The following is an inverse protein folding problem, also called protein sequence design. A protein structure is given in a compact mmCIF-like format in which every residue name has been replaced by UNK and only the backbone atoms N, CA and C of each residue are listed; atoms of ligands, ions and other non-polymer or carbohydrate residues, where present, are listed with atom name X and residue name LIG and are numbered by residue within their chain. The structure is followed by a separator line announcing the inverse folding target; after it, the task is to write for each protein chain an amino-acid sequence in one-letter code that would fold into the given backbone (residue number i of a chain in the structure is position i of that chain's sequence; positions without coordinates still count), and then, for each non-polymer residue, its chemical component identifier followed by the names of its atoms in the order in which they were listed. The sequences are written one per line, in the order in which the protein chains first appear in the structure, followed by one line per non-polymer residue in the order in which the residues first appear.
data_IF_422564168389
#
_entry.id   IF_422564168389
#
_cell.length_a   1.000
_cell.length_b   1.000
_cell.length_c   1.000
_cell.angle_alpha   90.00
_cell.angle_beta   90.00
_cell.angle_gamma   90.00
#
_symmetry.space_group_name_H-M   'P 1'
#
loop_
_entity.id
_entity.type
_entity.pdbx_description
1 polymer ?
#
# COMPACT_ATOMS: atom_id res chain seq x y z
N UNK A 1 -17.05 -6.54 7.26
CA UNK A 1 -16.68 -7.53 7.35
C UNK A 1 -15.45 -7.12 6.74
N UNK A 2 -14.29 -7.77 6.95
CA UNK A 2 -12.64 -6.82 6.91
C UNK A 2 -12.34 -8.41 5.60
N UNK A 3 -11.25 -7.78 4.78
CA UNK A 3 -10.70 -8.49 3.92
C UNK A 3 -9.27 -9.00 4.04
N UNK A 4 -8.91 -9.45 3.81
CA UNK A 4 -7.09 -9.85 3.78
C UNK A 4 -6.65 -9.85 2.77
N UNK A 5 -5.38 -9.33 3.01
CA UNK A 5 -4.36 -8.84 1.48
C UNK A 5 -3.01 -9.30 1.70
N UNK A 6 -2.52 -9.02 0.93
CA UNK A 6 -0.83 -8.57 0.84
C UNK A 6 -0.51 -7.50 0.49
N UNK A 7 1.31 -7.40 0.55
CA UNK A 7 1.86 -6.30 -0.11
C UNK A 7 2.98 -7.20 0.02
N UNK A 8 4.20 -7.31 -1.10
CA UNK A 8 5.45 -7.86 -1.63
C UNK A 8 6.28 -7.05 -2.61
N UNK A 9 7.08 -6.28 -1.97
CA UNK A 9 8.52 -5.34 -2.65
C UNK A 9 8.84 -6.29 -4.34
N UNK A 10 9.16 -7.24 -4.73
CA UNK A 10 9.33 -7.52 -5.58
C UNK A 10 8.00 -8.84 -6.15
N UNK A 11 7.50 -8.09 -7.31
CA UNK A 11 6.44 -9.00 -7.56
C UNK A 11 6.57 -10.99 -7.79
N UNK A 12 5.75 -11.68 -7.26
CA UNK A 12 5.88 -12.96 -7.32
C UNK A 12 5.40 -14.04 -8.39
N UNK A 13 5.25 -13.25 -9.35
CA UNK A 13 5.18 -13.86 -11.04
C UNK A 13 3.87 -14.46 -11.05
N UNK A 14 2.78 -14.27 -12.33
CA UNK A 14 1.50 -14.51 -12.79
C UNK A 14 1.13 -15.69 -12.16
N UNK A 15 1.92 -17.31 -11.85
CA UNK A 15 1.71 -18.30 -11.92
C UNK A 15 0.99 -18.60 -10.01
N UNK A 16 2.13 -17.69 -9.96
CA UNK A 16 2.03 -17.50 -7.79
C UNK A 16 0.91 -16.90 -7.59
N UNK A 17 0.70 -15.76 -8.09
CA UNK A 17 -0.60 -14.77 -7.91
C UNK A 17 -2.11 -15.45 -8.79
N UNK A 18 -2.21 -16.21 -9.34
CA UNK A 18 -3.10 -17.27 -10.09
C UNK A 18 -3.39 -18.03 -8.77
N UNK A 19 -2.41 -18.70 -8.10
CA UNK A 19 -2.40 -19.68 -7.35
C UNK A 19 -3.05 -18.97 -5.79
N UNK A 20 -2.26 -18.02 -5.35
CA UNK A 20 -2.94 -17.14 -4.81
C UNK A 20 -4.39 -17.15 -4.05
N UNK A 21 -4.88 -16.47 -5.62
CA UNK A 21 -6.41 -16.14 -5.81
C UNK A 21 -7.26 -17.22 -5.52
N UNK A 22 -6.30 -18.48 -6.04
CA UNK A 22 -7.62 -19.49 -6.26
C UNK A 22 -8.09 -20.25 -5.22
N UNK A 23 -6.69 -19.97 -4.45
CA UNK A 23 -5.87 -21.38 -2.94
C UNK A 23 -5.90 -20.47 -1.62
N UNK A 24 -6.52 -19.02 -1.32
CA UNK A 24 -6.97 -18.45 -0.44
C UNK A 24 -7.53 -17.64 -0.45
N UNK A 25 -7.84 -16.63 1.12
CA UNK A 25 -8.71 -15.95 0.87
C UNK A 25 -8.28 -14.05 0.69
N UNK A 26 -7.65 -14.51 0.19
CA UNK A 26 -6.53 -13.11 -0.07
C UNK A 26 -7.52 -12.57 -1.41
N UNK A 27 -7.86 -11.07 -0.88
CA UNK A 27 -8.63 -10.06 -1.87
C UNK A 27 -7.95 -9.29 -2.67
N UNK A 28 -7.14 -8.86 -2.22
CA UNK A 28 -6.34 -7.28 -2.69
C UNK A 28 -4.70 -7.16 -2.22
N UNK A 29 -4.32 -7.13 -3.00
CA UNK A 29 -2.55 -6.38 -3.34
C UNK A 29 -2.12 -5.17 -3.37
N UNK A 30 -1.13 -5.02 -2.22
CA UNK A 30 -0.33 -3.65 -2.57
C UNK A 30 0.65 -4.15 -4.06
N UNK A 31 0.20 -2.74 -5.00
CA UNK A 31 0.65 -3.33 -6.58
C UNK A 31 1.65 -1.91 -6.29
N UNK A 32 2.75 -2.13 -6.47
CA UNK A 32 4.10 -1.27 -6.54
C UNK A 32 4.05 -0.31 -8.00
N UNK A 33 3.84 0.88 -7.83
CA UNK A 33 4.15 1.88 -8.70
C UNK A 33 5.48 2.21 -9.51
N UNK A 34 5.93 1.97 -10.19
CA UNK A 34 7.59 2.76 -10.77
C UNK A 34 7.93 2.19 -12.02
N UNK A 35 8.99 3.14 -12.37
CA UNK A 35 9.78 3.64 -11.60
C UNK A 35 9.38 4.59 -10.59
N UNK A 36 9.55 5.35 -9.20
CA UNK A 36 9.57 5.36 -8.19
C UNK A 36 10.83 6.01 -7.15
N UNK A 37 11.11 7.19 -6.85
CA UNK A 37 11.95 7.63 -5.97
C UNK A 37 12.66 6.37 -5.41
N UNK A 38 12.11 5.78 -4.41
CA UNK A 38 12.97 4.98 -3.61
C UNK A 38 12.47 3.21 -4.46
N UNK A 39 11.89 3.39 -5.67
CA UNK A 39 11.63 2.22 -6.07
C UNK A 39 11.97 1.65 -7.55
N UNK A 40 13.23 2.05 -7.48
CA UNK A 40 13.32 1.86 -9.60
C UNK A 40 13.11 0.60 -10.29
N UNK A 41 12.58 -0.22 -9.70
CA UNK A 41 12.30 -1.60 -10.11
C UNK A 41 10.78 -2.04 -10.67
N UNK A 42 10.77 -1.96 -11.63
CA UNK A 42 9.19 -1.83 -12.21
C UNK A 42 8.49 -3.46 -12.67
N UNK A 43 8.90 -4.12 -11.67
CA UNK A 43 8.41 -5.58 -12.07
C UNK A 43 7.01 -6.07 -11.93
N UNK A 44 6.51 -5.14 -11.58
CA UNK A 44 4.93 -5.06 -11.04
C UNK A 44 4.02 -4.43 -12.26
N UNK A 45 5.05 -3.53 -12.98
CA UNK A 45 4.08 -2.52 -13.85
C UNK A 45 4.00 -3.59 -15.14
N UNK A 46 2.49 -3.08 -15.70
CA UNK A 46 2.36 -4.30 -16.95
C UNK A 46 1.32 -5.13 -16.56
N UNK A 47 1.24 -5.59 -14.88
CA UNK A 47 0.40 -6.35 -14.54
C UNK A 47 -0.86 -6.52 -13.91
N UNK A 48 -1.56 -5.12 -14.03
CA UNK A 48 -2.89 -4.69 -13.01
C UNK A 48 -3.85 -5.41 -14.33
N UNK A 49 -3.98 -5.29 -15.33
CA UNK A 49 -4.60 -5.81 -15.90
C UNK A 49 -4.88 -7.68 -16.10
N UNK A 50 -3.88 -8.24 -16.12
CA UNK A 50 -3.86 -9.85 -15.62
C UNK A 50 -4.64 -9.89 -14.20
N UNK A 51 -4.01 -9.30 -13.39
CA UNK A 51 -4.28 -9.29 -11.47
C UNK A 51 -5.82 -8.65 -11.78
N UNK A 52 -6.50 -7.99 -12.24
CA UNK A 52 -7.68 -7.51 -12.34
C UNK A 52 -8.80 -8.62 -12.82
N UNK A 53 -8.10 -9.73 -13.93
CA UNK A 53 -8.44 -10.29 -14.53
C UNK A 53 -9.28 -11.60 -13.67
N UNK A 54 -8.20 -11.80 -12.70
CA UNK A 54 -7.93 -12.83 -11.78
C UNK A 54 -8.77 -12.71 -10.35
N UNK A 55 -9.08 -11.38 -10.60
CA UNK A 55 -10.27 -10.72 -9.56
C UNK A 55 -9.51 -10.33 -8.44
N UNK A 56 -7.99 -9.88 -8.67
CA UNK A 56 -7.45 -9.17 -7.53
C UNK A 56 -7.78 -7.56 -7.32
N UNK A 57 -8.20 -6.87 -6.38
CA UNK A 57 -8.24 -5.97 -5.72
C UNK A 57 -6.78 -5.01 -5.48
N UNK A 58 -6.93 -3.57 -4.85
CA UNK A 58 -5.85 -3.41 -5.30
C UNK A 58 -5.11 -2.08 -4.31
N UNK A 59 -4.14 -2.19 -4.11
CA UNK A 59 -3.40 -1.30 -3.12
C UNK A 59 -2.69 0.08 -3.70
N UNK A 60 -2.79 0.74 -4.63
CA UNK A 60 -1.35 1.26 -5.65
C UNK A 60 -0.76 2.15 -4.56
N UNK A 61 1.34 1.63 -4.97
CA UNK A 61 1.94 2.08 -3.75
C UNK A 61 2.63 3.02 -4.58
N UNK A 62 3.27 4.48 -4.36
CA UNK A 62 4.49 4.80 -4.66
C UNK A 62 5.05 5.13 -3.76
N UNK A 63 6.61 4.65 -3.89
CA UNK A 63 7.38 4.82 -2.94
C UNK A 63 8.56 5.94 -3.08
N UNK A 64 7.62 6.73 -2.81
CA UNK A 64 8.51 8.29 -2.86
C UNK A 64 9.87 8.70 -2.08
N UNK A 65 9.89 9.79 -1.64
CA UNK A 65 10.98 10.10 -0.70
C UNK A 65 10.81 9.44 0.60
N UNK A 66 12.45 9.25 0.76
CA UNK A 66 12.29 8.55 2.22
C UNK A 66 13.28 9.71 3.25
N UNK A 67 12.68 9.80 4.33
CA UNK A 67 14.00 9.98 5.61
C UNK A 67 15.19 9.36 5.77
N UNK A 68 16.76 9.91 5.63
CA UNK A 68 17.53 9.58 5.58
C UNK A 68 17.88 8.22 6.52
N UNK A 69 16.99 7.77 7.08
CA UNK A 69 17.19 6.25 7.79
C UNK A 69 16.91 5.63 7.42
N UNK A 70 16.21 5.79 6.45
CA UNK A 70 15.84 4.67 5.45
C UNK A 70 16.40 4.26 4.06
N UNK A 71 16.12 3.45 3.42
CA UNK A 71 16.42 3.03 2.24
C UNK A 71 16.10 4.18 1.37
N UNK A 72 16.71 4.65 -0.09
CA UNK A 72 15.81 5.23 -1.52
C UNK A 72 16.57 6.39 -1.16
N UNK A 73 15.72 7.87 -1.74
CA UNK A 73 15.75 8.89 -2.12
C UNK A 73 15.63 9.93 -0.82
N UNK A 74 16.31 11.08 -0.86
CA UNK A 74 15.90 11.51 0.21
C UNK A 74 15.65 13.43 0.00
N UNK A 75 15.01 13.24 -0.72
CA UNK A 75 14.75 15.12 -1.48
C UNK A 75 13.57 15.33 -0.84
N UNK A 76 13.30 15.41 0.57
CA UNK A 76 11.94 15.59 1.37
C UNK A 76 11.80 16.88 1.29
N UNK A 77 11.19 18.22 0.06
CA UNK A 77 10.76 19.26 -0.07
C UNK A 77 9.31 18.97 -0.45
N UNK A 78 8.17 20.61 -0.33
CA UNK A 78 7.67 20.56 -0.84
C UNK A 78 7.20 20.83 -2.40
N UNK A 79 7.97 21.39 -3.25
CA UNK A 79 8.68 21.31 -4.45
C UNK A 79 8.72 19.88 -5.27
N UNK A 80 9.32 18.84 -4.38
CA UNK A 80 9.68 17.56 -4.69
C UNK A 80 8.08 16.43 -4.41
N UNK A 81 7.75 16.94 -3.36
CA UNK A 81 6.18 15.82 -3.46
C UNK A 81 5.31 16.85 -4.24
N UNK A 82 5.35 17.74 -4.90
CA UNK A 82 4.03 18.07 -6.07
C UNK A 82 4.67 17.75 -7.18
N UNK A 83 6.13 17.34 -7.50
CA UNK A 83 6.22 16.24 -8.92
C UNK A 83 6.38 15.07 -8.46
N UNK A 84 6.55 14.70 -7.24
CA UNK A 84 6.51 13.01 -6.90
C UNK A 84 4.92 12.51 -7.30
N UNK A 85 3.90 13.50 -6.93
CA UNK A 85 2.83 13.33 -6.90
C UNK A 85 2.05 13.17 -8.56
N UNK A 86 3.15 14.33 -9.61
CA UNK A 86 2.55 14.23 -11.15
C UNK A 86 3.02 12.91 -11.61
N UNK A 87 4.14 12.08 -10.87
CA UNK A 87 5.00 10.80 -11.65
C UNK A 87 3.79 9.84 -10.99
N UNK A 88 3.20 10.08 -9.32
CA UNK A 88 2.56 8.59 -9.41
C UNK A 88 1.30 8.91 -10.47
N UNK A 89 0.59 9.81 -10.72
CA UNK A 89 -0.47 10.27 -11.17
C UNK A 89 -0.37 9.38 -13.18
N UNK A 90 0.93 9.30 -13.38
CA UNK A 90 1.00 9.32 -14.44
C UNK A 90 1.35 7.55 -14.56
N UNK A 91 2.16 7.10 -13.68
CA UNK A 91 2.25 5.51 -13.41
C UNK A 91 0.58 4.99 -13.50
N UNK A 92 -0.17 6.00 -12.57
CA UNK A 92 -1.47 4.97 -12.41
C UNK A 92 -2.34 4.96 -14.02
N UNK A 93 -2.36 5.91 -14.47
CA UNK A 93 -2.30 5.96 -16.31
C UNK A 93 -1.77 4.90 -16.82
N UNK A 94 -0.84 5.13 -16.90
CA UNK A 94 0.07 3.91 -17.51
C UNK A 94 -0.93 2.57 -17.12
N UNK A 95 -0.30 2.29 -15.77
CA UNK A 95 -1.60 1.09 -15.69
C UNK A 95 -2.94 1.11 -15.54
N UNK A 96 -3.52 2.16 -16.30
CA UNK A 96 -5.10 2.19 -16.58
C UNK A 96 -5.89 1.88 -15.59
N UNK A 97 -5.27 2.69 -14.30
CA UNK A 97 -6.04 2.17 -13.36
C UNK A 97 -7.83 3.14 -13.29
N UNK A 98 -8.64 3.24 -12.55
CA UNK A 98 -9.83 3.75 -13.43
C UNK A 98 -9.72 5.06 -12.59
N UNK A 99 -10.45 5.93 -12.72
CA UNK A 99 -10.40 7.26 -12.11
C UNK A 99 -11.26 7.62 -11.36
N UNK A 100 -10.50 8.58 -10.03
CA UNK A 100 -11.43 8.13 -8.87
C UNK A 100 -10.97 6.51 -7.73
N UNK A 101 -9.94 6.14 -8.49
CA UNK A 101 -9.17 5.49 -7.87
C UNK A 101 -8.01 6.01 -6.59
N UNK A 102 -7.79 5.59 -5.63
CA UNK A 102 -7.33 5.79 -4.56
C UNK A 102 -5.73 5.54 -5.05
N UNK A 103 -4.16 6.33 -5.13
CA UNK A 103 -3.37 6.07 -4.70
C UNK A 103 -2.49 6.68 -3.29
N UNK A 104 -1.55 5.40 -2.73
CA UNK A 104 -0.69 5.58 -1.65
C UNK A 104 0.64 6.11 -1.72
N UNK A 105 0.59 7.48 -1.01
CA UNK A 105 2.53 7.63 -1.02
C UNK A 105 3.14 6.64 0.60
N UNK A 106 3.89 5.74 -0.14
CA UNK A 106 4.48 5.62 1.33
C UNK A 106 5.15 6.31 1.77
N UNK A 107 5.37 5.98 3.61
CA UNK A 107 6.20 6.65 4.54
C UNK A 107 6.64 5.96 5.50
N UNK A 108 7.99 5.47 5.07
CA UNK A 108 8.20 4.13 6.00
C UNK A 108 8.95 4.53 7.31
N UNK A 109 8.80 6.11 8.08
CA UNK A 109 9.14 6.55 8.94
C UNK A 109 8.43 6.00 9.99
N UNK A 110 8.71 6.05 11.16
CA UNK A 110 7.89 5.70 12.05
C UNK A 110 8.06 6.74 13.16
N UNK A 111 6.98 6.99 13.75
CA UNK A 111 7.04 8.21 14.99
C UNK A 111 6.63 9.42 14.59
N UNK A 112 7.12 10.74 15.58
CA UNK A 112 7.04 11.76 14.80
C UNK A 112 8.02 12.35 13.61
N UNK A 113 7.42 12.76 12.56
CA UNK A 113 7.69 12.95 11.37
C UNK A 113 8.54 13.95 11.30
N UNK A 114 9.51 14.42 10.81
CA UNK A 114 9.98 15.73 10.67
C UNK A 114 9.10 16.70 9.88
N UNK A 115 9.53 17.85 9.69
CA UNK A 115 8.83 19.17 8.76
C UNK A 115 9.12 18.78 7.64
N UNK A 116 10.12 18.74 7.38
CA UNK A 116 10.73 18.26 5.57
C UNK A 116 9.53 16.78 5.32
N UNK A 117 9.46 16.06 6.11
CA UNK A 117 8.05 14.84 5.70
C UNK A 117 7.28 15.43 5.80
N UNK A 118 6.68 16.27 6.28
CA UNK A 118 5.58 16.81 6.84
C UNK A 118 4.91 17.42 5.70
N UNK A 119 6.68 18.45 4.98
CA UNK A 119 5.58 19.61 3.69
C UNK A 119 6.20 18.63 2.56
N UNK A 120 6.91 18.12 2.17
CA UNK A 120 6.80 16.48 1.29
C UNK A 120 5.31 16.17 1.09
N UNK A 121 5.17 15.60 2.59
CA UNK A 121 3.94 14.46 2.32
C UNK A 121 2.33 15.10 2.24
N UNK A 122 2.22 16.73 2.26
CA UNK A 122 1.17 17.86 2.06
C UNK A 122 0.91 17.86 0.72
N UNK A 123 2.42 18.73 0.43
CA UNK A 123 2.58 18.83 -1.25
C UNK A 123 2.16 17.96 -2.16
N UNK A 124 2.67 16.20 -1.94
CA UNK A 124 1.80 15.30 -2.59
C UNK A 124 0.13 15.21 -2.71
N UNK A 125 -0.15 15.21 -1.16
CA UNK A 125 -1.81 14.79 -1.96
C UNK A 125 -1.69 16.38 -2.40
N UNK A 126 -1.80 17.31 -1.53
CA UNK A 126 -2.34 18.48 -2.50
C UNK A 126 -2.36 18.46 -3.77
N UNK A 127 -1.18 18.31 -4.55
CA UNK A 127 -1.01 17.97 -6.08
C UNK A 127 -1.58 16.96 -6.59
N UNK A 128 -1.98 15.70 -5.90
CA UNK A 128 -2.48 14.62 -6.48
C UNK A 128 -4.36 15.38 -6.26
N UNK A 129 -4.87 15.93 -5.51
CA UNK A 129 -6.06 16.40 -4.88
C UNK A 129 -6.44 17.12 -6.19
N UNK A 130 -5.40 18.35 -6.27
CA UNK A 130 -5.14 19.36 -7.92
C UNK A 130 -5.64 18.50 -9.01
N UNK A 131 -4.67 17.64 -9.27
CA UNK A 131 -4.80 17.03 -10.53
C UNK A 131 -6.57 16.42 -10.91
N UNK A 132 -6.82 15.67 -9.75
CA UNK A 132 -8.12 15.33 -9.65
C UNK A 132 -8.43 14.15 -9.93
N UNK A 133 -7.84 13.61 -10.78
CA UNK A 133 -7.94 12.15 -11.39
C UNK A 133 -7.91 11.54 -10.77
N UNK A 134 -7.13 11.21 -9.28
CA UNK A 134 -7.04 10.17 -8.22
C UNK A 134 -7.51 10.87 -6.93
N UNK A 135 -7.93 10.20 -6.19
CA UNK A 135 -7.52 10.44 -4.63
C UNK A 135 -6.28 10.23 -4.33
N UNK A 136 -5.45 11.04 -3.15
CA UNK A 136 -4.46 10.55 -2.27
C UNK A 136 -5.13 9.71 -1.16
N UNK A 137 -3.88 8.99 -0.95
CA UNK A 137 -3.98 8.14 0.28
C UNK A 137 -2.58 8.73 0.99
N UNK A 138 -1.75 7.50 1.93
CA UNK A 138 -0.98 7.37 2.65
C UNK A 138 -0.66 6.27 3.30
N UNK A 139 0.63 5.91 2.85
CA UNK A 139 1.21 4.55 3.87
C UNK A 139 2.00 4.83 4.94
N UNK A 140 1.56 4.89 6.02
CA UNK A 140 2.27 5.26 7.09
C UNK A 140 2.24 4.37 8.51
N UNK A 141 2.97 4.67 9.65
CA UNK A 141 3.03 4.50 10.96
C UNK A 141 1.69 4.82 11.17
N UNK A 142 1.28 4.12 12.16
CA UNK A 142 0.13 4.31 13.39
C UNK A 142 0.21 5.68 14.61
N UNK A 143 1.83 5.74 14.56
CA UNK A 143 2.13 6.79 15.56
C UNK A 143 2.25 8.17 14.56
N UNK A 144 2.22 8.04 13.15
CA UNK A 144 2.42 9.08 12.57
C UNK A 144 1.13 9.84 12.44
N UNK A 145 0.17 9.00 11.74
CA UNK A 145 -1.43 8.90 11.51
C UNK A 145 -1.44 10.27 12.10
N UNK A 146 -1.56 10.01 13.23
CA UNK A 146 -2.52 11.27 13.65
C UNK A 146 -2.26 12.42 13.39
N UNK A 147 -0.58 13.08 13.48
CA UNK A 147 -0.29 14.52 12.55
C UNK A 147 -0.65 14.42 11.25
N UNK A 148 -0.11 13.74 10.29
CA UNK A 148 -0.63 13.87 9.47
C UNK A 148 -2.57 14.24 8.76
N UNK A 149 -3.10 13.29 9.43
CA UNK A 149 -4.87 13.72 9.52
C UNK A 149 -4.79 15.19 10.39
N UNK A 150 -4.37 15.81 11.75
CA UNK A 150 -4.34 16.60 11.53
C UNK A 150 -3.94 18.08 10.47
N UNK A 151 -2.65 17.81 9.94
CA UNK A 151 -2.44 18.82 8.57
C UNK A 151 -3.26 18.73 7.41
N UNK A 152 -3.96 16.97 6.97
CA UNK A 152 -4.79 17.34 6.31
C UNK A 152 -5.94 16.03 6.13
N UNK A 153 -6.52 16.67 6.87
CA UNK A 153 -8.30 15.57 7.65
C UNK A 153 -8.56 15.21 6.49
N UNK A 154 -9.34 14.34 6.88
CA UNK A 154 -9.78 13.15 5.21
C UNK A 154 -9.04 12.35 4.23
N UNK A 155 -7.55 12.19 4.64
CA UNK A 155 -6.52 11.63 3.99
C UNK A 155 -7.29 10.66 4.81
N UNK A 156 -6.95 9.29 3.08
CA UNK A 156 -7.32 7.64 3.46
C UNK A 156 -6.08 7.18 3.83
N UNK A 157 -6.27 6.64 4.70
CA UNK A 157 -5.09 5.54 5.47
C UNK A 157 -4.52 4.30 4.99
N UNK A 158 -3.37 3.97 4.63
CA UNK A 158 -2.97 2.48 4.73
C UNK A 158 -1.88 2.23 6.19
N UNK A 159 -2.66 2.37 7.08
CA UNK A 159 -1.62 1.99 8.37
C UNK A 159 -0.99 0.63 8.96
N UNK A 160 0.59 0.89 9.20
CA UNK A 160 0.42 -0.54 9.86
C UNK A 160 1.02 -0.25 11.47
N UNK A 161 0.70 -1.29 11.48
CA UNK A 161 0.89 -1.80 13.70
C UNK A 161 1.31 -2.94 13.92
N UNK A 162 2.81 -3.25 13.38
CA UNK A 162 3.01 -3.92 13.56
C UNK A 162 3.27 -5.08 15.72
N UNK A 163 2.26 -4.82 15.76
CA UNK A 163 2.57 -5.71 17.37
C UNK A 163 2.06 -6.67 17.53
N UNK A 164 3.06 -7.46 18.80
CA UNK A 164 2.95 -9.05 18.49
C UNK A 164 3.24 -10.07 17.93
N UNK A 165 3.35 -11.18 18.31
CA UNK A 165 4.28 -12.39 17.87
C UNK A 165 3.78 -12.77 15.96
N UNK A 166 4.40 -12.27 14.92
CA UNK A 166 4.08 -12.64 13.80
C UNK A 166 3.68 -14.01 13.85
N UNK A 167 2.36 -14.69 13.43
CA UNK A 167 1.75 -15.68 13.07
C UNK A 167 2.71 -16.68 12.49
N UNK A 168 2.43 -17.78 13.34
CA UNK A 168 3.62 -18.86 12.36
C UNK A 168 2.92 -19.33 11.35
N UNK A 169 4.27 -20.11 10.51
CA UNK A 169 3.95 -20.34 9.04
C UNK A 169 2.32 -21.06 8.29
N UNK A 170 1.78 -21.40 9.13
CA UNK A 170 0.21 -21.73 9.16
C UNK A 170 -0.82 -21.17 8.31
N UNK A 171 -1.13 -20.22 7.88
CA UNK A 171 -2.11 -19.70 7.22
C UNK A 171 -2.66 -19.59 6.10
N UNK A 172 -2.35 -20.52 5.22
CA UNK A 172 -2.91 -21.46 4.62
C UNK A 172 -4.06 -22.33 4.73
N UNK A 173 -5.71 -22.21 4.27
CA UNK A 173 -6.09 -21.13 3.02
C UNK A 173 -6.67 -19.81 3.62
N UNK A 174 -6.55 -19.90 5.26
CA UNK A 174 -7.54 -18.76 5.66
C UNK A 174 -6.56 -17.84 6.60
N UNK A 175 -6.21 -16.72 5.61
CA UNK A 175 -5.77 -15.87 6.47
C UNK A 175 -6.19 -14.71 7.34
N UNK A 176 -6.04 -14.54 8.38
CA UNK A 176 -6.49 -13.04 9.28
C UNK A 176 -7.07 -12.07 8.31
N UNK A 177 -8.25 -11.88 8.62
CA UNK A 177 -8.31 -10.17 8.45
C UNK A 177 -9.31 -9.80 9.28
N UNK A 178 -8.85 -8.60 10.06
CA UNK A 178 -9.03 -7.67 10.85
C UNK A 178 -9.72 -6.75 10.85
N UNK A 179 -10.36 -5.67 11.02
CA UNK A 179 -11.10 -4.60 10.80
C UNK A 179 -9.74 -3.87 11.11
N UNK A 180 -9.69 -2.66 10.20
CA UNK A 180 -8.41 -1.72 9.95
C UNK A 180 -7.82 -0.68 11.22
N UNK A 181 -9.49 -0.35 11.85
CA UNK A 181 -9.16 0.34 13.10
C UNK A 181 -8.83 -0.27 14.49
N UNK A 182 -8.72 -1.65 14.08
CA UNK A 182 -7.75 -1.98 15.79
C UNK A 182 -6.32 -1.32 15.56
N UNK A 183 -5.55 -0.79 14.47
CA UNK A 183 -3.82 0.06 14.02
C UNK A 183 -4.44 1.19 15.28
N UNK A 184 -5.22 1.09 16.24
CA UNK A 184 -5.40 2.19 17.03
C UNK A 184 -5.83 3.47 16.21
N UNK A 185 -5.83 3.62 14.49
CA UNK A 185 -5.98 4.59 13.77
C UNK A 185 -7.60 4.24 13.77
N UNK A 186 -9.04 5.02 13.93
CA UNK A 186 -10.47 4.55 14.01
C UNK A 186 -10.78 4.69 12.03
N UNK A 187 -9.92 5.36 11.52
CA UNK A 187 -10.35 5.93 10.20
C UNK A 187 -9.32 5.35 9.25
N UNK A 188 -8.38 4.61 9.54
CA UNK A 188 -7.78 3.47 8.51
C UNK A 188 -8.47 2.67 7.94
N UNK A 189 -8.21 3.00 6.25
CA UNK A 189 -8.86 2.06 5.47
C UNK A 189 -8.38 0.56 5.33
N UNK A 190 -6.83 0.26 5.24
CA UNK A 190 -6.03 -0.64 5.29
C UNK A 190 -5.36 -0.38 6.28
N UNK A 191 -4.88 -2.14 6.79
CA UNK A 191 -3.93 -1.95 8.01
C UNK A 191 -2.98 -3.24 7.77
N UNK A 192 -1.91 -2.99 8.06
CA UNK A 192 -0.63 -4.34 7.78
C UNK A 192 0.04 -4.23 9.00
N UNK A 193 -0.67 -5.43 9.90
CA UNK A 193 -0.56 -6.37 10.97
C UNK A 193 0.56 -7.48 11.02
N UNK A 194 1.04 -7.54 9.73
CA UNK A 194 2.53 -8.22 10.22
C UNK A 194 3.20 -8.26 8.85
N UNK A 195 4.70 -8.48 9.26
CA UNK A 195 5.58 -8.10 7.76
C UNK A 195 6.59 -9.70 8.03
N UNK A 196 7.35 -9.59 7.14
CA UNK A 196 8.25 -10.74 6.99
C UNK A 196 7.62 -12.22 7.38
N UNK A 197 6.25 -12.25 6.96
CA UNK A 197 5.51 -13.62 7.22
C UNK A 197 6.06 -14.42 6.21
N UNK A 198 6.48 -15.82 6.54
CA UNK A 198 6.52 -17.07 5.51
C UNK A 198 5.17 -17.47 5.71
N UNK A 199 4.59 -17.22 4.42
CA UNK A 199 3.20 -18.36 4.82
C UNK A 199 3.62 -19.91 3.78
N UNK A 200 2.93 -20.80 4.06
CA UNK A 200 3.09 -22.35 3.58
C UNK A 200 2.14 -22.53 2.51
N UNK A 201 2.13 -22.66 1.35
CA UNK A 201 1.78 -22.62 -0.01
C UNK A 201 1.56 -24.23 -0.29
N UNK A 202 0.71 -25.05 0.89
CA UNK A 202 0.63 -26.42 0.49
C UNK A 202 0.34 -26.94 -0.69
N UNK A 203 0.58 -27.58 -1.47
CA UNK A 203 0.63 -27.97 -2.91
C UNK A 203 0.44 -26.62 -4.06
N UNK A 204 1.81 -25.35 -3.38
CA UNK A 204 1.19 -24.12 -4.20
C UNK A 204 2.81 -24.14 -5.29
N UNK A 205 3.12 -23.09 -6.18
CA UNK A 205 3.94 -23.14 -7.22
C UNK A 205 5.45 -23.24 -6.16
N UNK A 206 5.79 -22.92 -5.38
CA UNK A 206 6.90 -22.65 -4.27
C UNK A 206 5.84 -23.17 -2.52
N UNK A 207 7.01 -23.60 -1.85
CA UNK A 207 6.44 -24.14 -0.70
C UNK A 207 6.34 -23.04 0.51
N UNK A 208 6.63 -22.08 0.23
CA UNK A 208 6.75 -20.83 1.06
C UNK A 208 6.98 -19.28 0.39
N UNK A 209 6.18 -18.67 0.67
CA UNK A 209 5.93 -17.06 -0.02
C UNK A 209 6.63 -16.30 1.43
N UNK A 210 7.47 -15.57 1.25
CA UNK A 210 7.75 -14.20 1.82
C UNK A 210 6.82 -13.12 1.36
N UNK A 211 6.35 -12.47 2.47
CA UNK A 211 4.86 -11.54 2.38
C UNK A 211 4.82 -10.59 3.63
N UNK A 212 4.29 -9.28 3.19
CA UNK A 212 3.38 -8.86 4.47
C UNK A 212 2.11 -8.49 4.58
N UNK A 213 1.35 -9.08 5.50
CA UNK A 213 -0.07 -9.21 5.86
C UNK A 213 -0.77 -7.82 6.01
N UNK A 214 -2.02 -7.60 5.11
CA UNK A 214 -2.66 -6.29 5.77
C UNK A 214 -3.95 -7.01 5.57
N UNK A 215 -4.89 -6.02 6.27
CA UNK A 215 -6.55 -6.42 5.90
C UNK A 215 -6.68 -4.66 5.39
N UNK A 216 -8.07 -4.87 4.49
CA UNK A 216 -8.68 -3.53 4.16
C UNK A 216 -10.30 -3.88 4.83
N UNK A 217 -11.12 -2.99 4.81
CA UNK A 217 -12.70 -2.45 5.15
C UNK A 217 -13.58 -2.79 3.60
N UNK A 218 -12.64 -2.61 2.81
CA UNK A 218 -13.08 -2.87 1.43
C UNK A 218 -12.20 -4.49 0.66
N UNK A 219 -12.86 -4.86 -0.55
CA UNK A 219 -11.80 -6.07 -1.47
C UNK A 219 -10.83 -5.55 -1.92
N UNK A 220 -11.18 -4.01 -2.44
CA UNK A 220 -9.88 -3.50 -3.51
C UNK A 220 -10.47 -2.18 -2.57
N UNK A 221 -8.82 -1.65 -1.98
CA UNK A 221 -8.43 -0.56 -1.76
C UNK A 221 -7.98 0.21 -2.52
N UNK A 222 -7.99 0.37 -3.81
CA UNK A 222 -7.91 1.25 -4.54
C UNK A 222 -9.53 2.30 -4.99
N UNK A 223 -10.27 1.64 -4.38
CA UNK A 223 -12.01 2.09 -4.27
C UNK A 223 -11.88 3.53 -3.12
N UNK A 224 -12.22 4.35 -3.57
CA UNK A 224 -12.57 5.42 -2.57
C UNK A 224 -13.57 4.96 -1.59
N UNK A 225 -13.23 4.76 -0.18
CA UNK A 225 -13.98 4.82 0.82
C UNK A 225 -15.09 5.59 1.43
N UNK A 226 -16.80 4.92 0.56
CA UNK A 226 -17.89 5.34 0.88
C UNK A 226 -18.69 5.90 -0.32
N UNK A 227 -18.27 5.46 -1.24
CA UNK A 227 -19.39 5.42 -2.64
C UNK A 227 -20.35 3.86 -2.25
#
# INVERSE_FOLDING_TARGET
MAYAGFDKLAYPGDALMAWLKADTNLSFVGFYLAPAPSRPTSDWMGRRGTLAAQGWGFAPVYVGQQEATQPGQHVLTAPQGAIDAQDAVSLMNVEAFPRGSVVYLDIEQGGAESAATQAYSCAWIDAVNADGSYHPAVYCSHTTAPSLLALRPGTQLWVWNIAGAVPGPNYHPNLPANNPSVSGVPSATVLQYAQNVSIDLHNGPTAKLGLDLDCASIPDPSLPSGM
#
